data_IF_861700680984
#
_entry.id   IF_861700680984
#
_cell.length_a   1.000
_cell.length_b   1.000
_cell.length_c   1.000
_cell.angle_alpha   90.00
_cell.angle_beta   90.00
_cell.angle_gamma   90.00
#
_symmetry.space_group_name_H-M   'P 1'
#
loop_
_entity.id
_entity.type
_entity.pdbx_description
1 polymer ?
#
# COMPACT_ATOMS: atom_id res chain seq x y z
N UNK A 1 5.14 11.87 -9.05
CA UNK A 1 4.44 12.13 -8.30
C UNK A 1 3.17 11.31 -7.77
N UNK A 2 3.15 10.14 -7.25
CA UNK A 2 2.25 9.79 -6.45
C UNK A 2 1.09 10.85 -5.89
N UNK A 3 -0.36 10.87 -6.38
CA UNK A 3 -1.09 11.37 -5.81
C UNK A 3 -1.63 11.14 -4.87
N UNK A 4 -1.38 11.45 -3.19
CA UNK A 4 -2.32 11.14 -2.44
C UNK A 4 -3.99 10.67 -2.38
N UNK A 5 -4.34 9.69 -2.39
CA UNK A 5 -5.95 9.32 -2.72
C UNK A 5 -5.97 8.83 -1.11
N UNK A 6 -7.14 9.77 -0.41
CA UNK A 6 -7.40 9.60 0.83
C UNK A 6 -8.98 9.86 1.61
N UNK A 7 -8.99 9.99 2.58
CA UNK A 7 -10.47 10.44 2.98
C UNK A 7 -10.48 11.63 3.51
N UNK A 8 -10.59 12.56 3.21
CA UNK A 8 -10.59 14.27 3.88
C UNK A 8 -11.38 14.10 5.00
N UNK A 9 -12.43 13.71 5.39
CA UNK A 9 -12.86 13.09 6.45
C UNK A 9 -13.63 12.19 7.02
N UNK A 10 -12.02 11.42 7.37
CA UNK A 10 -11.90 9.97 7.72
C UNK A 10 -12.81 9.46 9.46
N UNK A 11 -12.76 10.56 9.87
CA UNK A 11 -13.46 10.85 11.49
C UNK A 11 -13.83 12.00 11.64
N UNK A 12 -14.82 12.19 12.59
CA UNK A 12 -14.85 13.39 12.98
C UNK A 12 -14.03 13.84 14.28
N UNK A 13 -13.98 14.90 13.99
CA UNK A 13 -13.13 15.56 14.83
C UNK A 13 -13.98 15.67 16.23
N UNK A 14 -15.18 15.45 16.57
CA UNK A 14 -15.56 15.45 17.95
C UNK A 14 -15.20 14.45 18.44
N UNK A 15 -15.32 13.23 18.07
CA UNK A 15 -15.46 12.11 18.06
C UNK A 15 -13.71 11.73 18.37
N UNK A 16 -12.74 12.24 18.11
CA UNK A 16 -10.97 12.39 18.84
C UNK A 16 -10.79 13.33 19.66
N UNK A 17 -11.72 14.26 19.48
CA UNK A 17 -11.87 15.16 20.81
C UNK A 17 -12.37 14.69 22.09
N UNK A 18 -13.20 13.67 21.88
CA UNK A 18 -13.90 13.17 23.13
C UNK A 18 -13.34 12.73 24.24
N UNK A 19 -13.41 13.25 25.46
CA UNK A 19 -13.29 12.85 26.74
C UNK A 19 -12.78 10.77 27.00
N UNK A 20 -12.15 10.68 27.19
CA UNK A 20 -12.14 8.87 27.42
C UNK A 20 -12.29 8.35 26.11
N UNK A 21 -12.31 8.71 25.12
CA UNK A 21 -12.31 7.97 23.55
C UNK A 21 -11.12 6.71 24.11
N UNK A 22 -11.77 5.61 22.84
CA UNK A 22 -11.00 4.77 23.38
C UNK A 22 -9.41 4.51 21.71
N UNK A 23 -9.55 6.01 20.90
CA UNK A 23 -8.71 6.18 19.82
C UNK A 23 -7.73 6.84 20.00
N UNK A 24 -7.61 7.95 21.20
CA UNK A 24 -6.60 8.63 21.52
C UNK A 24 -6.11 7.92 22.88
N UNK A 25 -5.13 7.72 23.15
CA UNK A 25 -4.43 7.32 24.52
C UNK A 25 -3.24 8.12 24.76
N UNK A 26 -2.79 8.75 25.91
CA UNK A 26 -1.40 8.97 25.86
C UNK A 26 -0.96 10.51 24.63
N UNK A 27 -1.81 10.75 24.19
CA UNK A 27 -1.86 12.30 23.07
C UNK A 27 -1.17 11.27 21.86
N UNK A 28 -1.52 10.09 21.90
CA UNK A 28 -1.06 9.13 20.88
C UNK A 28 -1.85 8.45 19.61
N UNK A 29 -2.11 8.02 18.68
CA UNK A 29 -3.09 7.60 17.99
C UNK A 29 -2.26 6.60 16.60
N UNK A 30 -3.19 5.00 16.76
CA UNK A 30 -2.44 4.05 15.50
C UNK A 30 -3.22 4.57 14.55
N UNK A 31 -2.86 3.82 13.62
CA UNK A 31 -3.55 4.09 11.64
C UNK A 31 -2.90 3.12 11.26
N UNK A 32 -3.94 1.70 10.90
CA UNK A 32 -3.48 0.66 10.05
C UNK A 32 -3.74 0.86 8.82
N UNK A 33 -2.95 0.77 7.93
CA UNK A 33 -3.56 0.78 6.64
C UNK A 33 -3.75 -1.05 5.55
N UNK A 34 -4.25 -1.38 5.51
CA UNK A 34 -4.25 -2.93 4.64
C UNK A 34 -4.71 -2.53 3.04
N UNK A 35 -3.44 -2.91 2.78
CA UNK A 35 -3.54 -3.08 1.24
C UNK A 35 -4.17 -4.42 1.28
N UNK A 36 -4.76 -4.83 0.04
CA UNK A 36 -5.31 -6.11 -0.31
C UNK A 36 -4.20 -6.29 -1.41
N UNK A 37 -3.37 -7.78 -1.37
CA UNK A 37 -2.76 -8.02 -2.43
C UNK A 37 -3.28 -9.51 -3.45
N UNK A 38 -4.38 -9.60 -2.90
CA UNK A 38 -5.50 -11.16 -3.40
C UNK A 38 -5.22 -10.98 -5.06
N UNK A 39 -5.22 -10.05 -5.82
CA UNK A 39 -5.04 -10.53 -7.39
C UNK A 39 -3.80 -10.35 -7.77
N UNK A 40 -2.54 -10.10 -6.85
CA UNK A 40 -1.28 -10.67 -6.78
C UNK A 40 -0.74 -11.00 -6.51
N UNK A 41 0.43 -12.25 -7.06
CA UNK A 41 1.55 -13.50 -7.07
C UNK A 41 1.94 -12.63 -5.99
N UNK A 42 2.01 -13.23 -5.03
CA UNK A 42 2.84 -13.65 -3.34
C UNK A 42 4.44 -13.66 -3.41
N UNK A 43 4.68 -13.91 -4.56
CA UNK A 43 6.66 -14.37 -4.90
C UNK A 43 6.97 -12.97 -5.53
N UNK A 44 5.90 -11.89 -5.99
CA UNK A 44 5.93 -10.97 -6.66
C UNK A 44 5.92 -9.58 -5.26
N UNK A 45 5.15 -9.82 -4.31
CA UNK A 45 5.12 -8.81 -3.47
C UNK A 45 6.79 -8.48 -2.77
N UNK A 46 7.48 -8.69 -2.34
CA UNK A 46 9.11 -7.98 -2.09
C UNK A 46 9.38 -7.39 -3.32
N UNK A 47 9.46 -7.80 -3.91
CA UNK A 47 9.58 -6.81 -5.54
C UNK A 47 9.37 -5.48 -5.76
N UNK A 48 7.21 -5.63 -5.73
CA UNK A 48 6.58 -4.54 -5.48
C UNK A 48 6.96 -3.52 -4.51
N UNK A 49 6.87 -3.85 -3.30
CA UNK A 49 7.65 -3.39 -2.22
C UNK A 49 8.38 -2.56 -2.14
N UNK A 50 9.95 -3.17 -2.56
CA UNK A 50 11.21 -2.32 -2.48
C UNK A 50 11.07 -1.66 -3.98
N UNK A 51 10.41 -1.41 -4.74
CA UNK A 51 10.18 -0.38 -5.93
C UNK A 51 10.35 0.90 -4.92
N UNK A 52 11.04 1.94 -5.63
CA UNK A 52 11.15 3.09 -4.88
C UNK A 52 9.69 4.02 -5.45
N UNK A 53 9.02 4.45 -4.14
CA UNK A 53 7.95 5.35 -4.18
C UNK A 53 7.99 6.44 -5.19
N UNK A 54 9.01 7.05 -5.50
CA UNK A 54 9.52 8.33 -6.27
C UNK A 54 8.69 8.26 -7.42
N UNK A 55 9.22 6.94 -7.93
CA UNK A 55 9.49 7.03 -9.69
C UNK A 55 7.74 7.44 -10.19
N UNK A 56 7.70 7.48 -11.45
CA UNK A 56 6.67 7.59 -11.80
C UNK A 56 5.46 6.44 -12.07
N UNK A 57 4.20 6.11 -11.73
CA UNK A 57 3.25 5.21 -11.57
C UNK A 57 2.88 4.10 -12.94
N UNK A 58 3.61 4.97 -14.31
CA UNK A 58 3.57 4.02 -15.58
C UNK A 58 4.98 3.55 -15.53
N UNK A 59 5.99 4.04 -14.80
CA UNK A 59 7.36 3.42 -14.71
C UNK A 59 7.22 1.96 -13.88
N UNK A 60 6.56 2.38 -12.51
CA UNK A 60 6.23 0.90 -11.68
C UNK A 60 5.27 0.28 -11.99
N UNK A 61 4.60 0.42 -12.69
CA UNK A 61 3.29 -0.63 -13.49
C UNK A 61 4.55 -1.26 -14.31
N UNK A 62 5.41 -0.79 -15.25
CA UNK A 62 5.93 -1.15 -16.20
C UNK A 62 6.89 -2.21 -15.53
N UNK A 63 7.64 -1.83 -14.87
CA UNK A 63 8.96 -3.19 -14.00
C UNK A 63 8.03 -3.93 -12.97
N UNK A 64 6.85 -3.98 -12.69
CA UNK A 64 5.88 -5.07 -11.88
C UNK A 64 5.61 -5.95 -13.32
N UNK A 65 5.12 -5.30 -14.42
CA UNK A 65 4.60 -6.44 -15.23
C UNK A 65 6.17 -6.91 -15.97
N UNK A 66 6.80 -6.32 -16.36
CA UNK A 66 8.42 -7.46 -16.82
C UNK A 66 8.83 -8.39 -15.79
N UNK A 67 8.76 -7.71 -14.21
CA UNK A 67 8.95 -9.10 -13.49
C UNK A 67 8.10 -10.33 -13.19
N UNK A 68 6.72 -9.96 -13.70
CA UNK A 68 5.26 -10.95 -13.67
C UNK A 68 5.86 -11.63 -14.71
N UNK A 69 5.86 -11.34 -15.45
CA UNK A 69 6.48 -11.88 -16.94
C UNK A 69 7.52 -12.51 -17.34
N UNK A 70 9.08 -12.17 -16.69
CA UNK A 70 10.36 -12.85 -16.19
C UNK A 70 9.68 -14.02 -15.36
N UNK A 71 8.73 -13.99 -14.15
CA UNK A 71 8.54 -15.01 -13.32
C UNK A 71 7.99 -16.08 -14.09
N UNK A 72 6.84 -15.56 -14.67
CA UNK A 72 6.20 -16.39 -15.35
C UNK A 72 6.78 -17.31 -16.28
N UNK A 73 7.61 -17.40 -16.99
CA UNK A 73 8.90 -17.84 -18.26
C UNK A 73 10.01 -18.52 -17.24
N UNK A 74 9.81 -18.12 -16.05
CA UNK A 74 11.19 -19.04 -15.42
C UNK A 74 10.31 -20.44 -15.08
N UNK A 75 8.95 -20.27 -14.40
CA UNK A 75 8.07 -21.55 -14.70
C UNK A 75 7.82 -22.55 -15.50
N UNK A 76 7.65 -21.92 -16.50
CA UNK A 76 7.45 -22.86 -17.93
C UNK A 76 8.17 -23.57 -18.31
N UNK A 77 9.44 -23.41 -17.57
CA UNK A 77 11.01 -23.78 -17.99
C UNK A 77 11.40 -24.62 -17.27
N UNK A 78 10.38 -25.37 -16.48
CA UNK A 78 11.01 -26.65 -15.53
C UNK A 78 9.44 -27.32 -15.45
#
# INVERSE_FOLDING_TARGET
MNIASGIPKFVSLGMIQQEGNPYVRDDTVFIKIMVDFGDMPKTLLPYTMSLNPGLPINVQKDMIKEETERRTQLQTRQ
#
